data_IF_715026712646
#
_entry.id   IF_715026712646
#
_cell.length_a   1.000
_cell.length_b   1.000
_cell.length_c   1.000
_cell.angle_alpha   90.00
_cell.angle_beta   90.00
_cell.angle_gamma   90.00
#
_symmetry.space_group_name_H-M   'P 1'
#
loop_
_entity.id
_entity.type
_entity.pdbx_description
1 polymer ?
#
# COMPACT_ATOMS: atom_id res chain seq x y z
N UNK A 1 -4.31 3.93 -10.29
CA UNK A 1 -3.57 4.27 -9.76
C UNK A 1 -3.07 5.06 -10.58
N UNK A 2 -3.35 6.35 -10.89
CA UNK A 2 -2.20 7.09 -11.60
C UNK A 2 -1.19 7.80 -10.92
N UNK A 3 0.18 8.20 -11.29
CA UNK A 3 1.28 8.68 -10.58
C UNK A 3 1.60 8.43 -9.30
N UNK A 4 1.82 6.79 -8.86
CA UNK A 4 2.30 5.92 -8.13
C UNK A 4 3.18 5.02 -8.26
N UNK A 5 4.10 5.04 -7.81
CA UNK A 5 5.14 3.77 -8.82
C UNK A 5 5.38 2.89 -7.43
N UNK A 6 5.63 4.01 -5.84
CA UNK A 6 5.25 2.69 -4.90
C UNK A 6 4.73 2.16 -4.02
N UNK A 7 4.32 1.19 -3.60
CA UNK A 7 2.66 1.12 -3.10
C UNK A 7 3.05 0.02 -1.94
N UNK A 8 3.24 0.25 -0.77
CA UNK A 8 3.17 -0.16 0.67
C UNK A 8 1.69 -0.75 0.92
N UNK A 9 1.41 -1.78 1.69
CA UNK A 9 0.67 -2.61 2.58
C UNK A 9 1.06 -3.32 3.42
N UNK A 10 0.41 -2.34 4.89
CA UNK A 10 0.68 -2.86 6.08
C UNK A 10 -0.73 -4.11 6.54
N UNK A 11 -0.37 -5.20 6.71
CA UNK A 11 -1.13 -6.34 6.48
C UNK A 11 -0.32 -7.23 7.83
N UNK A 12 -1.21 -6.30 9.07
CA UNK A 12 -0.76 -6.83 10.51
C UNK A 12 0.53 -6.94 10.58
N UNK A 13 1.47 -7.78 10.89
CA UNK A 13 2.92 -7.90 11.04
C UNK A 13 3.91 -7.90 9.82
N UNK A 14 3.36 -7.87 9.14
CA UNK A 14 4.05 -7.87 7.76
C UNK A 14 3.51 -6.75 7.03
N UNK A 15 4.45 -6.48 6.17
CA UNK A 15 4.28 -5.31 4.77
C UNK A 15 4.21 -6.00 3.55
N UNK A 16 3.50 -5.59 2.59
CA UNK A 16 4.18 -5.73 0.91
C UNK A 16 4.56 -4.84 0.48
N UNK A 17 5.83 -5.06 -0.38
CA UNK A 17 5.72 -3.70 -1.32
C UNK A 17 5.61 -3.94 -2.77
N UNK A 18 4.98 -3.58 -3.47
CA UNK A 18 5.13 -2.99 -5.16
C UNK A 18 5.36 -1.93 -5.87
N UNK A 19 6.53 -2.14 -6.85
CA UNK A 19 6.61 -1.27 -7.52
C UNK A 19 5.93 -1.48 -9.11
N UNK A 20 5.02 -0.57 -8.61
CA UNK A 20 3.90 -0.42 -10.05
C UNK A 20 4.55 0.28 -11.69
N UNK A 21 5.61 0.67 -11.33
CA UNK A 21 6.63 1.05 -12.55
C UNK A 21 7.02 -0.02 -13.48
N UNK A 22 7.10 -1.17 -12.99
CA UNK A 22 7.59 -2.15 -13.62
C UNK A 22 7.49 -3.68 -13.68
N UNK A 23 6.87 -3.94 -12.63
CA UNK A 23 5.93 -5.33 -12.20
C UNK A 23 4.50 -5.11 -11.33
N UNK A 24 3.43 -4.13 -11.93
CA UNK A 24 2.41 -3.93 -12.00
C UNK A 24 1.17 -5.13 -11.84
N UNK A 25 1.09 -5.59 -10.20
CA UNK A 25 -0.11 -6.97 -10.67
C UNK A 25 -1.28 -5.99 -10.99
N UNK A 26 -2.45 -7.23 -11.88
CA UNK A 26 -3.55 -7.06 -11.58
C UNK A 26 -4.18 -5.84 -10.77
N UNK A 27 -5.28 -5.24 -11.39
CA UNK A 27 -6.53 -4.25 -10.66
C UNK A 27 -6.70 -4.70 -9.28
N UNK A 28 -7.67 -6.05 -9.57
CA UNK A 28 -8.12 -7.00 -8.95
C UNK A 28 -6.94 -7.72 -8.11
N UNK A 29 -5.83 -8.40 -8.44
CA UNK A 29 -4.96 -8.52 -7.00
C UNK A 29 -4.81 -7.23 -6.14
N UNK A 30 -4.14 -6.23 -6.97
CA UNK A 30 -4.18 -4.92 -5.74
C UNK A 30 -5.20 -5.31 -5.36
N UNK A 31 -6.83 -4.86 -5.62
CA UNK A 31 -7.37 -4.44 -4.80
C UNK A 31 -7.89 -5.71 -3.53
N UNK A 32 -7.28 -6.83 -3.55
CA UNK A 32 -8.40 -7.67 -2.79
C UNK A 32 -6.79 -7.99 -1.84
N UNK A 33 -5.49 -6.90 -1.86
CA UNK A 33 -4.09 -6.51 -0.76
C UNK A 33 -4.86 -5.17 -0.02
N UNK A 34 -5.52 -4.34 -1.08
CA UNK A 34 -5.92 -2.82 -0.30
C UNK A 34 -7.14 -3.11 0.37
N UNK A 35 -7.61 -4.19 0.47
CA UNK A 35 -9.25 -4.35 1.63
C UNK A 35 -8.68 -4.76 2.77
N UNK A 36 -9.74 -4.63 3.55
CA UNK A 36 -9.29 -4.73 4.87
C UNK A 36 -10.43 -6.56 4.90
N UNK A 37 -10.87 -7.08 6.41
CA UNK A 37 -11.83 -7.93 6.18
C UNK A 37 -13.02 -7.39 5.94
N UNK A 38 -13.23 -6.60 6.02
CA UNK A 38 -14.99 -6.05 5.98
C UNK A 38 -15.32 -5.96 4.79
N UNK A 39 -14.10 -6.04 3.47
CA UNK A 39 -14.31 -5.15 2.13
C UNK A 39 -14.05 -3.47 2.23
N UNK A 40 -13.50 -2.99 3.45
CA UNK A 40 -13.54 -1.66 3.40
C UNK A 40 -11.75 -1.55 2.94
N UNK A 41 -11.04 -0.09 2.02
CA UNK A 41 -9.96 0.36 2.22
C UNK A 41 -9.38 -0.08 4.03
N UNK A 42 -7.94 -0.60 4.26
CA UNK A 42 -7.34 -0.23 4.58
C UNK A 42 -6.90 1.02 5.22
N UNK A 43 -6.91 1.25 6.43
CA UNK A 43 -6.50 2.77 7.37
C UNK A 43 -5.24 2.64 7.80
N UNK A 44 -5.12 3.33 7.96
CA UNK A 44 -4.54 5.16 7.36
C UNK A 44 -4.46 4.35 6.14
N UNK A 45 -4.70 5.67 5.39
CA UNK A 45 -4.14 5.86 3.01
C UNK A 45 -3.57 7.16 3.29
N UNK A 46 -2.34 7.11 3.06
CA UNK A 46 -1.13 8.24 2.46
C UNK A 46 -0.50 8.25 1.52
N UNK A 47 -1.00 9.26 0.88
CA UNK A 47 -0.41 9.43 -0.69
C UNK A 47 0.51 10.99 -0.03
N UNK A 48 2.30 10.26 -0.71
CA UNK A 48 3.42 11.16 -0.42
C UNK A 48 4.03 11.18 -1.57
N UNK A 49 3.80 12.35 -2.81
CA UNK A 49 4.35 12.60 -3.94
C UNK A 49 4.21 10.89 -4.92
N UNK A 50 4.61 10.22 -4.95
CA UNK A 50 4.42 9.18 -5.85
C UNK A 50 4.27 7.79 -5.34
N UNK A 51 4.83 7.52 -3.71
CA UNK A 51 4.44 6.95 -2.70
C UNK A 51 2.75 6.92 -2.11
N UNK A 52 2.33 5.36 -2.07
CA UNK A 52 1.35 5.37 -1.40
C UNK A 52 1.44 3.96 -0.11
N UNK A 53 1.24 4.11 0.59
CA UNK A 53 1.01 3.85 1.90
C UNK A 53 -0.28 3.14 2.40
N UNK A 54 -0.57 2.19 3.03
CA UNK A 54 -2.28 1.75 3.16
C UNK A 54 -1.88 0.92 4.34
N UNK A 55 -2.93 1.00 5.05
CA UNK A 55 -2.79 0.65 6.61
C UNK A 55 -1.71 1.11 7.56
N UNK A 56 -1.42 0.42 8.94
CA UNK A 56 -0.59 1.04 9.61
C UNK A 56 0.46 -0.26 10.23
N UNK A 57 1.76 0.09 9.97
CA UNK A 57 3.23 -0.88 10.91
C UNK A 57 3.71 0.79 11.09
N UNK A 58 4.08 0.78 12.22
CA UNK A 58 4.45 1.67 12.93
C UNK A 58 6.29 1.50 12.22
N UNK A 59 6.68 0.44 11.80
CA UNK A 59 9.10 0.27 11.21
C UNK A 59 8.19 0.85 9.73
N UNK A 60 7.24 0.35 8.95
CA UNK A 60 6.29 0.87 7.83
C UNK A 60 7.01 1.95 7.86
N UNK A 61 5.82 3.10 8.43
CA UNK A 61 6.07 4.31 8.53
C UNK A 61 6.89 5.38 8.72
N UNK A 62 7.48 5.07 9.65
CA UNK A 62 8.78 5.01 9.92
C UNK A 62 10.07 5.21 8.90
N UNK A 63 10.20 4.01 8.11
CA UNK A 63 10.88 3.91 6.75
C UNK A 63 10.42 4.90 5.77
N UNK A 64 9.12 4.80 5.25
CA UNK A 64 8.45 5.45 3.95
C UNK A 64 8.41 6.64 4.24
N UNK A 65 7.78 7.51 5.70
CA UNK A 65 6.95 8.75 5.84
C UNK A 65 7.98 9.14 6.20
N UNK A 66 8.97 9.37 6.85
CA UNK A 66 10.15 9.85 7.84
C UNK A 66 11.46 10.19 7.16
#
# INVERSE_FOLDING_TARGET
MAGVKDLYIAKGKKSLHFDLSSDRPSDEELLGHLLGRSGKLRAPTIRSGELLVVGYSGDLLQETLL
#
